data_IF_155776300450
#
_entry.id   IF_155776300450
#
_cell.length_a   1.000
_cell.length_b   1.000
_cell.length_c   1.000
_cell.angle_alpha   90.00
_cell.angle_beta   90.00
_cell.angle_gamma   90.00
#
_symmetry.space_group_name_H-M   'P 1'
#
loop_
_entity.id
_entity.type
_entity.pdbx_description
1 polymer ?
#
# COMPACT_ATOMS: atom_id res chain seq x y z
N UNK A 1 -16.03 -0.51 3.81
CA UNK A 1 -14.57 -0.42 4.27
C UNK A 1 -13.98 0.24 3.42
N UNK A 2 -13.43 1.66 4.01
CA UNK A 2 -12.92 2.70 3.50
C UNK A 2 -11.37 2.91 3.68
N UNK A 3 -10.87 1.56 2.73
CA UNK A 3 -9.38 1.66 2.38
C UNK A 3 -9.10 3.17 1.47
N UNK A 4 -7.57 3.28 1.93
CA UNK A 4 -7.32 4.51 1.49
C UNK A 4 -6.70 4.60 0.19
N UNK A 5 -7.34 5.49 -0.29
CA UNK A 5 -6.66 5.79 -1.75
C UNK A 5 -5.26 5.74 -1.86
N UNK A 6 -4.62 4.70 -2.32
CA UNK A 6 -3.01 4.95 -2.98
C UNK A 6 -3.22 5.40 -4.54
N UNK A 7 -2.43 6.13 -4.45
CA UNK A 7 -2.23 6.29 -6.22
C UNK A 7 -1.52 5.01 -6.58
N UNK A 8 -2.29 4.95 -8.04
CA UNK A 8 -1.78 4.26 -8.74
C UNK A 8 -0.07 3.99 -9.06
N UNK A 9 0.74 2.78 -9.01
CA UNK A 9 1.94 2.01 -8.56
C UNK A 9 2.70 3.23 -7.60
N UNK A 10 1.91 2.64 -6.48
CA UNK A 10 2.43 2.62 -5.43
C UNK A 10 2.92 1.17 -4.95
N UNK A 11 3.82 0.75 -4.68
CA UNK A 11 4.81 -0.46 -4.44
C UNK A 11 4.45 -0.74 -3.31
N UNK A 12 5.25 -1.77 -2.42
CA UNK A 12 5.22 -2.17 -0.83
C UNK A 12 6.73 -2.68 -0.40
N UNK A 13 6.89 -2.80 0.28
CA UNK A 13 7.93 -3.28 1.18
C UNK A 13 8.07 -2.92 2.44
N UNK A 14 9.14 -3.49 3.40
CA UNK A 14 9.84 -3.58 4.38
C UNK A 14 10.31 -2.21 4.63
N UNK A 15 10.31 -1.21 5.53
CA UNK A 15 10.60 0.15 5.15
C UNK A 15 11.70 0.28 7.00
N UNK A 16 13.04 0.94 6.79
CA UNK A 16 13.30 0.80 7.80
C UNK A 16 13.97 2.54 7.81
N UNK A 17 13.98 3.35 8.78
CA UNK A 17 14.89 4.46 8.76
C UNK A 17 16.08 4.26 9.38
N UNK A 18 17.21 4.82 9.23
CA UNK A 18 18.50 4.42 9.13
C UNK A 18 19.09 5.87 9.91
N UNK A 19 18.92 6.44 9.20
CA UNK A 19 19.85 7.97 9.38
C UNK A 19 19.11 9.10 8.09
N UNK A 20 18.02 10.02 8.87
CA UNK A 20 17.35 11.36 8.17
C UNK A 20 16.83 10.53 6.92
N UNK A 21 17.60 10.79 5.52
CA UNK A 21 17.36 10.33 4.19
C UNK A 21 17.29 9.18 4.02
N UNK A 22 18.95 8.39 4.96
CA UNK A 22 18.85 6.96 4.21
C UNK A 22 18.61 6.04 4.79
N UNK A 23 17.85 5.10 4.20
CA UNK A 23 16.85 4.14 4.90
C UNK A 23 16.99 3.04 4.55
N UNK A 24 16.31 1.67 4.55
CA UNK A 24 16.37 0.52 4.54
C UNK A 24 15.15 0.26 3.59
N UNK A 25 15.07 -0.45 2.69
CA UNK A 25 13.87 -1.47 2.13
C UNK A 25 14.38 -2.60 1.56
N UNK A 26 13.45 -3.61 2.09
CA UNK A 26 13.22 -4.72 1.79
C UNK A 26 14.70 -5.62 2.64
N UNK A 27 15.35 -4.74 3.31
CA UNK A 27 16.49 -5.71 4.06
C UNK A 27 17.94 -4.89 3.01
N UNK A 28 17.38 -3.87 2.03
CA UNK A 28 18.74 -3.38 1.46
C UNK A 28 18.95 -1.68 1.21
N UNK A 29 19.78 -1.24 1.54
CA UNK A 29 20.41 0.15 1.74
C UNK A 29 19.76 0.89 0.48
N UNK A 30 19.04 1.92 1.10
CA UNK A 30 18.03 2.82 -0.33
C UNK A 30 17.68 4.16 0.10
N UNK A 31 17.65 5.04 -0.44
CA UNK A 31 17.50 7.02 -0.18
C UNK A 31 16.35 7.30 -0.46
N UNK A 32 15.86 8.00 0.63
CA UNK A 32 14.72 8.78 0.62
C UNK A 32 14.94 10.34 -0.34
N UNK A 33 14.13 10.70 -1.33
CA UNK A 33 14.53 11.96 -1.60
C UNK A 33 14.53 13.16 -1.17
N UNK A 34 15.23 14.28 -1.14
CA UNK A 34 15.66 15.44 -0.41
C UNK A 34 13.90 16.05 -0.35
N UNK A 35 12.68 15.78 0.36
CA UNK A 35 11.97 16.24 0.88
C UNK A 35 10.78 15.23 0.83
N UNK A 36 11.38 14.03 0.67
CA UNK A 36 10.40 13.06 1.06
C UNK A 36 9.56 12.81 2.17
N UNK A 37 8.06 12.02 2.06
CA UNK A 37 7.30 12.79 2.89
C UNK A 37 6.93 11.26 3.83
N UNK A 38 6.80 11.04 4.65
CA UNK A 38 6.72 9.49 5.75
C UNK A 38 5.05 10.47 6.44
N UNK A 39 4.17 9.56 5.62
CA UNK A 39 2.69 9.42 6.56
C UNK A 39 2.13 8.40 7.16
N UNK A 40 1.85 8.06 8.59
CA UNK A 40 1.14 7.34 9.17
C UNK A 40 0.36 6.24 8.89
N UNK A 41 -0.26 5.49 9.29
CA UNK A 41 -1.54 4.62 9.00
C UNK A 41 -2.65 5.88 9.35
N UNK A 42 -2.61 6.82 9.77
CA UNK A 42 -3.89 7.68 9.82
C UNK A 42 -3.56 8.88 8.96
N UNK A 43 -2.79 8.64 7.84
CA UNK A 43 -2.60 9.93 7.35
C UNK A 43 -1.61 11.19 7.60
N UNK A 44 -1.03 10.68 8.80
CA UNK A 44 -0.42 12.35 9.47
C UNK A 44 1.02 12.29 9.15
N UNK A 45 1.46 13.11 9.15
CA UNK A 45 2.98 13.35 8.82
C UNK A 45 3.83 12.74 10.33
N UNK A 46 4.42 11.55 10.12
CA UNK A 46 5.60 11.16 10.68
C UNK A 46 7.29 11.79 10.67
N UNK A 47 7.67 12.08 11.62
CA UNK A 47 9.32 12.22 11.72
C UNK A 47 9.97 10.99 11.69
N UNK A 48 10.94 11.41 10.92
CA UNK A 48 12.16 10.14 10.50
C UNK A 48 12.35 9.89 11.94
N UNK A 49 12.89 10.90 12.64
CA UNK A 49 13.55 10.17 13.67
C UNK A 49 12.87 9.42 14.82
N UNK A 50 11.71 9.60 14.98
CA UNK A 50 10.40 8.85 15.61
C UNK A 50 10.60 7.44 15.45
N UNK A 51 10.37 7.16 14.08
CA UNK A 51 10.96 5.75 14.01
C UNK A 51 11.90 5.30 13.39
N UNK A 52 13.20 6.06 13.63
CA UNK A 52 14.35 5.17 13.66
C UNK A 52 14.39 4.11 13.90
N UNK A 53 15.21 2.93 13.24
CA UNK A 53 15.42 1.83 13.81
C UNK A 53 14.37 0.77 13.90
N UNK A 54 12.80 1.50 13.26
CA UNK A 54 11.74 0.18 13.47
C UNK A 54 11.20 -0.12 12.26
N UNK A 55 11.24 -1.21 12.44
CA UNK A 55 10.72 -2.20 10.70
C UNK A 55 9.62 -2.01 10.71
N UNK A 56 8.45 -1.04 10.08
CA UNK A 56 7.38 -0.81 9.28
C UNK A 56 7.25 -1.05 8.13
N UNK A 57 5.78 -2.06 7.54
CA UNK A 57 5.57 -2.49 5.76
C UNK A 57 4.97 -0.82 5.91
N UNK A 58 5.17 -0.75 4.58
CA UNK A 58 4.43 0.21 3.99
C UNK A 58 4.50 0.24 2.83
N UNK A 59 3.61 1.37 2.16
CA UNK A 59 3.38 1.60 1.03
C UNK A 59 4.58 3.18 0.38
N UNK A 60 5.28 2.85 -0.90
CA UNK A 60 5.52 3.52 -1.34
C UNK A 60 5.82 4.24 -2.85
N UNK A 61 6.14 5.74 -3.25
CA UNK A 61 6.41 5.57 -4.39
C UNK A 61 7.82 6.11 -4.71
N UNK A 62 8.29 6.26 -5.84
CA UNK A 62 9.80 6.30 -6.72
C UNK A 62 9.38 7.61 -7.18
N UNK A 63 10.53 8.58 -7.46
CA UNK A 63 10.85 9.79 -8.50
C UNK A 63 11.59 9.28 -9.24
N UNK A 64 11.07 9.75 -10.78
CA UNK A 64 12.20 9.72 -12.07
C UNK A 64 13.27 9.64 -11.49
N UNK A 65 14.12 9.85 -10.16
CA UNK A 65 15.49 9.64 -9.81
C UNK A 65 15.52 8.21 -9.21
N UNK A 66 14.51 7.51 -9.12
CA UNK A 66 14.66 6.46 -8.20
C UNK A 66 14.68 6.20 -6.93
N UNK A 67 14.59 7.05 -6.24
CA UNK A 67 14.29 7.67 -4.38
C UNK A 67 12.95 7.75 -4.02
N UNK A 68 12.92 7.29 -2.93
CA UNK A 68 11.53 7.53 -2.03
C UNK A 68 11.42 8.90 -2.20
N UNK A 69 9.98 8.89 -2.65
CA UNK A 69 9.34 10.49 -2.68
C UNK A 69 8.01 10.61 -1.65
N UNK A 70 7.22 9.44 -1.23
CA UNK A 70 6.23 9.21 -0.34
C UNK A 70 6.05 7.84 -0.21
N UNK A 71 5.79 7.82 0.99
CA UNK A 71 5.74 6.39 2.32
C UNK A 71 4.50 6.61 2.77
N UNK A 72 3.97 5.57 2.76
CA UNK A 72 2.97 5.76 3.88
C UNK A 72 2.83 4.24 4.43
N UNK A 73 2.88 4.47 5.83
CA UNK A 73 2.96 3.33 7.18
C UNK A 73 1.77 2.46 7.05
N UNK A 74 1.64 1.39 6.80
CA UNK A 74 0.14 0.30 6.76
C UNK A 74 -0.05 0.17 8.48
N UNK A 75 -1.11 0.23 8.72
CA UNK A 75 -1.23 -0.78 9.63
C UNK A 75 -1.03 -2.17 9.69
N UNK A 76 -0.82 -2.80 11.23
CA UNK A 76 -1.13 -4.52 10.61
C UNK A 76 -2.44 -4.66 10.50
N UNK A 77 -3.18 -4.44 10.56
CA UNK A 77 -5.00 -4.50 9.53
C UNK A 77 -4.60 -4.71 8.46
N UNK A 78 -4.08 -3.22 7.76
CA UNK A 78 -4.05 -3.17 6.33
C UNK A 78 -3.12 -3.75 5.74
N UNK A 79 -2.10 -4.23 6.70
CA UNK A 79 -0.86 -5.28 6.44
C UNK A 79 -1.24 -6.75 5.53
N UNK A 80 -2.45 -6.51 6.32
CA UNK A 80 -3.80 -8.46 6.03
C UNK A 80 -4.45 -7.94 5.11
N UNK A 81 -5.41 -6.84 5.14
CA UNK A 81 -6.18 -6.56 4.88
C UNK A 81 -5.54 -6.29 2.74
N UNK A 82 -6.17 -7.61 2.14
CA UNK A 82 -6.08 -7.94 0.65
C UNK A 82 -6.77 -6.77 -0.51
N UNK A 83 -5.93 -6.49 -0.81
CA UNK A 83 -7.01 -5.40 -2.07
C UNK A 83 -8.38 -5.46 -1.77
N UNK A 84 -8.70 -4.33 -1.34
CA UNK A 84 -10.63 -4.13 -1.55
C UNK A 84 -10.78 -4.01 -3.32
N UNK A 85 -9.94 -3.81 -4.05
CA UNK A 85 -10.18 -3.22 -5.41
C UNK A 85 -11.28 -4.41 -6.07
N UNK A 86 -11.33 -5.30 -5.31
CA UNK A 86 -11.95 -6.86 -6.34
C UNK A 86 -13.11 -6.54 -5.77
N UNK A 87 -13.73 -6.03 -4.90
CA UNK A 87 -15.07 -6.16 -4.11
C UNK A 87 -16.34 -5.09 -4.55
N UNK A 88 -15.87 -4.59 -5.83
CA UNK A 88 -16.85 -4.01 -6.56
C UNK A 88 -17.54 -5.44 -7.75
N UNK A 89 -18.72 -6.31 -7.72
CA UNK A 89 -19.02 -6.07 -8.81
C UNK A 89 -19.56 -4.96 -9.73
N UNK A 90 -19.44 -4.36 -10.41
CA UNK A 90 -19.85 -3.15 -10.87
C UNK A 90 -20.64 -3.46 -11.95
N UNK A 91 -21.35 -4.68 -12.45
CA UNK A 91 -21.89 -5.30 -13.43
C UNK A 91 -23.11 -6.99 -12.63
N UNK A 92 -23.65 -5.87 -11.68
CA UNK A 92 -25.16 -6.98 -11.78
C UNK A 92 -26.43 -6.09 -12.28
N UNK A 93 -25.89 -6.36 -13.79
CA UNK A 93 -27.21 -6.10 -15.04
C UNK A 93 -26.84 -7.37 -15.81
N UNK A 94 -28.50 -8.18 -15.68
CA UNK A 94 -29.20 -8.84 -16.58
C UNK A 94 -29.51 -9.90 -16.53
N UNK A 95 -30.97 -9.92 -16.88
CA UNK A 95 -31.60 -10.76 -16.50
C UNK A 95 -32.04 -12.13 -17.75
N UNK A 96 -31.69 -13.10 -17.61
CA UNK A 96 -31.59 -14.31 -17.90
C UNK A 96 -31.64 -16.00 -17.65
N UNK A 97 -32.31 -15.60 -15.81
CA UNK A 97 -33.11 -17.16 -15.02
C UNK A 97 -34.31 -17.37 -16.41
N UNK A 98 -34.55 -17.80 -17.37
CA UNK A 98 -35.48 -18.75 -17.48
C UNK A 98 -34.70 -19.53 -18.42
N UNK A 99 -35.14 -21.21 -17.91
CA UNK A 99 -35.09 -22.63 -18.25
C UNK A 99 -34.22 -22.95 -18.70
N UNK A 100 -33.67 -24.29 -19.01
CA UNK A 100 -35.06 -25.77 -19.25
C UNK A 100 -33.92 -27.02 -18.52
N UNK A 101 -34.40 -28.42 -18.55
CA UNK A 101 -33.58 -28.93 -18.44
C UNK A 101 -32.61 -30.25 -18.05
N UNK A 102 -33.29 -30.97 -17.01
CA UNK A 102 -33.11 -32.65 -17.14
C UNK A 102 -31.48 -33.02 -17.08
N UNK A 103 -31.51 -34.64 -16.29
CA UNK A 103 -30.80 -35.72 -16.41
C UNK A 103 -29.68 -35.29 -15.26
N UNK A 104 -30.04 -36.29 -14.21
CA UNK A 104 -29.84 -38.20 -13.74
C UNK A 104 -28.29 -38.00 -13.43
N UNK A 105 -27.35 -38.13 -12.36
CA UNK A 105 -26.98 -39.55 -11.72
C UNK A 105 -26.94 -39.69 -10.26
#
# INVERSE_FOLDING_TARGET
MGGRTFPVGTLRGKFMVIDGVDVELDGKPDRMAPGGRIRSAQNMLVMSSTITGQKFLVNYTRDAAGLLREVWILTPDEAVAKRESLDKPLLNIWPFTSNDTVNTQ
#
